data_IF_553656668156
#
_entry.id   IF_553656668156
#
_cell.length_a   1.000
_cell.length_b   1.000
_cell.length_c   1.000
_cell.angle_alpha   90.00
_cell.angle_beta   90.00
_cell.angle_gamma   90.00
#
_symmetry.space_group_name_H-M   'P 1'
#
loop_
_entity.id
_entity.type
_entity.pdbx_description
1 polymer ?
#
# COMPACT_ATOMS: atom_id res chain seq x y z
N UNK A 1 39.87 25.35 37.72
CA UNK A 1 39.75 24.55 36.23
C UNK A 1 39.43 23.34 36.05
N UNK A 2 38.49 22.97 35.92
CA UNK A 2 38.07 21.35 35.30
C UNK A 2 36.78 21.01 35.49
N UNK A 3 35.44 22.28 35.48
CA UNK A 3 34.45 21.54 35.29
C UNK A 3 33.74 22.16 33.85
N UNK A 4 34.28 22.72 32.84
CA UNK A 4 34.38 23.10 31.64
C UNK A 4 34.55 21.72 30.27
N UNK A 5 34.87 20.74 30.71
CA UNK A 5 35.57 19.72 29.93
C UNK A 5 34.99 18.80 29.42
N UNK A 6 33.47 18.41 30.94
CA UNK A 6 32.72 17.28 30.82
C UNK A 6 31.25 17.57 30.19
N UNK A 7 31.00 18.85 29.04
CA UNK A 7 29.67 19.09 28.63
C UNK A 7 29.78 19.33 27.19
N UNK A 8 30.82 19.15 26.37
CA UNK A 8 31.50 18.65 25.19
C UNK A 8 31.48 17.14 24.71
N UNK A 9 31.29 16.49 24.88
CA UNK A 9 31.45 14.69 25.22
C UNK A 9 29.90 13.99 24.68
N UNK A 10 28.67 14.59 24.16
CA UNK A 10 27.56 14.26 24.00
C UNK A 10 26.67 15.06 22.66
N UNK A 11 28.03 15.37 22.17
CA UNK A 11 27.38 15.48 20.40
C UNK A 11 28.01 14.65 19.81
N UNK A 12 26.88 14.22 18.57
CA UNK A 12 26.54 12.88 17.35
C UNK A 12 26.48 11.84 18.08
N UNK A 13 25.26 11.79 18.20
CA UNK A 13 23.69 11.02 17.85
C UNK A 13 23.73 12.27 16.34
N UNK A 14 23.21 11.46 15.50
CA UNK A 14 22.45 12.10 14.73
C UNK A 14 20.80 12.49 14.41
N UNK A 15 20.61 13.80 14.60
CA UNK A 15 19.09 13.32 14.74
C UNK A 15 18.56 12.76 13.61
N UNK A 16 17.03 12.43 14.24
CA UNK A 16 15.63 11.32 13.29
C UNK A 16 15.76 12.55 11.85
N UNK A 17 15.88 11.64 10.91
CA UNK A 17 15.35 12.29 9.72
C UNK A 17 13.62 13.17 9.46
N UNK A 18 12.97 12.36 10.01
CA UNK A 18 11.83 12.28 10.38
C UNK A 18 11.42 13.34 11.12
N UNK A 19 10.71 14.81 10.99
CA UNK A 19 10.55 15.70 12.56
C UNK A 19 9.54 15.11 13.03
N UNK A 20 8.54 14.34 12.03
CA UNK A 20 7.23 13.39 13.35
C UNK A 20 8.09 12.64 14.15
N UNK A 21 9.58 12.04 14.24
CA UNK A 21 10.15 11.18 15.05
C UNK A 21 11.15 12.09 16.18
N UNK A 22 11.31 13.27 15.79
CA UNK A 22 11.97 14.22 16.60
C UNK A 22 10.91 14.63 17.65
N UNK A 23 9.81 14.76 17.23
CA UNK A 23 8.36 14.83 18.25
C UNK A 23 7.76 14.03 18.84
N UNK A 24 8.06 12.31 18.76
CA UNK A 24 7.65 11.91 19.01
C UNK A 24 6.60 11.37 18.59
N UNK A 25 5.75 11.68 17.83
CA UNK A 25 4.47 11.89 17.21
C UNK A 25 4.07 12.35 16.12
N UNK A 26 3.28 11.83 15.14
CA UNK A 26 3.40 12.19 13.46
C UNK A 26 2.07 13.51 13.52
N UNK A 27 2.96 14.93 13.41
CA UNK A 27 2.09 16.11 13.39
C UNK A 27 2.72 16.77 12.16
N UNK A 28 2.00 17.77 12.35
CA UNK A 28 2.54 19.28 11.09
C UNK A 28 3.39 19.75 11.76
N UNK A 29 4.57 20.43 10.99
CA UNK A 29 5.73 20.97 11.01
C UNK A 29 5.34 22.41 11.38
N UNK A 30 6.00 23.28 11.95
CA UNK A 30 6.10 24.99 12.51
C UNK A 30 5.79 25.25 10.94
N UNK A 31 6.34 24.93 9.53
CA UNK A 31 6.36 25.20 8.66
C UNK A 31 4.97 24.86 8.03
N UNK A 32 3.85 24.00 8.55
CA UNK A 32 2.76 24.04 8.27
C UNK A 32 2.64 22.61 7.43
N UNK A 33 3.61 21.90 7.41
CA UNK A 33 3.79 20.52 5.90
C UNK A 33 4.30 19.39 6.95
N UNK A 34 3.09 18.15 6.56
CA UNK A 34 3.30 17.04 6.74
C UNK A 34 3.67 16.32 5.44
N UNK A 35 4.31 15.36 5.57
CA UNK A 35 4.86 14.20 4.27
C UNK A 35 4.63 12.74 4.37
N UNK A 36 3.93 12.09 3.96
CA UNK A 36 3.86 10.50 4.03
C UNK A 36 4.36 10.21 2.38
N UNK A 37 5.55 9.44 2.59
CA UNK A 37 5.73 8.55 1.15
C UNK A 37 5.37 6.75 1.21
N UNK A 38 4.82 7.14 -0.25
CA UNK A 38 4.27 5.66 -0.25
C UNK A 38 4.68 4.22 -1.22
N UNK A 39 5.35 3.22 -0.72
CA UNK A 39 5.72 2.59 -1.28
C UNK A 39 4.70 1.21 -1.86
N UNK A 40 4.48 1.65 -2.71
CA UNK A 40 3.69 -0.06 -3.61
C UNK A 40 4.47 -1.15 -4.01
N UNK A 41 4.41 -1.82 -4.21
CA UNK A 41 4.40 -3.41 -4.70
C UNK A 41 6.12 -3.70 -5.00
N UNK A 42 6.62 -3.64 -4.04
CA UNK A 42 8.47 -4.07 -3.50
C UNK A 42 8.40 -5.13 -4.29
N UNK A 43 7.95 -6.23 -3.68
CA UNK A 43 8.24 -7.74 -4.40
C UNK A 43 9.13 -8.09 -4.53
N UNK A 44 10.19 -7.67 -3.56
CA UNK A 44 11.42 -8.25 -3.95
C UNK A 44 11.91 -8.97 -2.67
N UNK A 45 11.66 -8.83 -1.42
CA UNK A 45 11.82 -9.93 -0.40
C UNK A 45 11.79 -11.33 -1.08
N UNK A 46 12.61 -12.16 -0.64
CA UNK A 46 13.75 -11.90 0.01
C UNK A 46 14.57 -11.54 -0.43
N UNK A 47 14.93 -11.26 -2.24
CA UNK A 47 16.40 -11.01 -2.40
C UNK A 47 16.27 -9.32 -2.55
N UNK A 48 15.92 -8.69 -1.77
CA UNK A 48 15.62 -6.88 -2.00
C UNK A 48 16.94 -6.36 -3.33
N UNK A 49 16.59 -5.88 -4.09
CA UNK A 49 17.09 -5.25 -5.24
C UNK A 49 18.07 -3.73 -4.75
N UNK A 50 19.42 -3.92 -5.13
CA UNK A 50 20.39 -2.85 -4.47
C UNK A 50 19.65 -1.53 -5.24
N UNK A 51 18.58 -1.54 -6.42
CA UNK A 51 18.25 -0.35 -6.82
C UNK A 51 16.96 0.03 -6.09
N UNK A 52 16.04 -0.93 -5.59
CA UNK A 52 15.24 -0.51 -4.58
C UNK A 52 15.59 0.35 -3.56
N UNK A 53 16.46 -0.44 -2.93
CA UNK A 53 17.13 0.28 -1.96
C UNK A 53 17.89 1.80 -2.32
N UNK A 54 17.93 1.82 -3.43
CA UNK A 54 18.76 3.17 -4.14
C UNK A 54 17.46 4.64 -3.89
N UNK A 55 16.60 4.05 -4.30
CA UNK A 55 15.40 4.47 -4.53
C UNK A 55 15.36 5.07 -3.52
N UNK A 56 14.63 4.10 -2.50
CA UNK A 56 13.96 4.93 -1.27
C UNK A 56 15.29 5.40 -0.33
N UNK A 57 16.39 5.45 -0.22
CA UNK A 57 17.34 6.30 0.53
C UNK A 57 17.28 7.16 -0.26
N UNK A 58 16.82 7.95 -1.53
CA UNK A 58 17.09 9.05 -2.39
C UNK A 58 15.83 9.52 -2.03
N UNK A 59 14.83 9.10 -2.32
CA UNK A 59 13.80 9.53 -1.93
C UNK A 59 13.58 10.02 -0.38
N UNK A 60 13.79 9.27 0.30
CA UNK A 60 13.67 9.70 1.88
C UNK A 60 14.79 10.96 1.92
N UNK A 61 15.42 11.02 1.21
CA UNK A 61 16.70 12.53 1.29
C UNK A 61 16.23 13.56 1.49
N UNK A 62 15.41 13.17 -0.17
CA UNK A 62 14.91 14.48 -0.84
C UNK A 62 14.14 14.94 0.04
N UNK A 63 12.77 13.99 0.06
CA UNK A 63 11.86 14.71 0.57
C UNK A 63 11.42 14.62 1.71
N UNK A 64 12.36 14.18 2.88
CA UNK A 64 12.41 13.82 4.32
C UNK A 64 11.05 13.40 4.84
N UNK A 65 10.45 12.69 4.58
CA UNK A 65 9.49 12.11 5.03
C UNK A 65 8.78 11.92 6.67
N UNK A 66 7.51 12.21 6.90
CA UNK A 66 7.21 12.17 8.25
C UNK A 66 7.12 10.65 8.49
N UNK A 67 6.22 10.01 7.75
CA UNK A 67 5.71 8.74 7.43
C UNK A 67 6.45 7.69 6.23
N UNK A 68 6.80 6.63 6.16
CA UNK A 68 6.65 5.88 5.09
C UNK A 68 5.17 5.03 5.02
N UNK A 69 4.88 4.43 4.18
CA UNK A 69 3.57 3.81 3.57
C UNK A 69 3.67 2.63 2.56
N UNK A 70 3.82 1.42 3.24
CA UNK A 70 3.98 -0.18 2.36
C UNK A 70 2.71 -0.30 2.01
N UNK A 71 2.03 -0.18 0.83
CA UNK A 71 0.95 -0.29 0.28
C UNK A 71 0.63 -1.98 0.05
N UNK A 72 1.07 -3.20 0.70
CA UNK A 72 0.85 -4.78 0.37
C UNK A 72 2.36 -4.73 -0.71
N UNK A 73 2.67 -5.71 -0.94
CA UNK A 73 2.99 -6.56 -1.85
C UNK A 73 4.41 -6.53 -1.58
N UNK A 74 5.31 -6.40 -0.62
CA UNK A 74 6.74 -6.19 -0.16
C UNK A 74 7.13 -7.72 -0.34
N UNK A 75 6.76 -8.77 0.03
CA UNK A 75 7.21 -9.91 -0.58
C UNK A 75 7.02 -10.55 -1.90
N UNK A 76 7.62 -11.14 -2.56
CA UNK A 76 7.95 -11.51 -4.02
C UNK A 76 7.08 -12.96 -3.38
N UNK A 77 6.02 -13.48 -2.60
CA UNK A 77 5.91 -14.74 -2.05
C UNK A 77 5.74 -15.68 -3.09
N UNK A 78 5.50 -15.51 -4.56
CA UNK A 78 5.67 -16.43 -5.21
C UNK A 78 6.93 -17.09 -6.17
N UNK A 79 7.97 -16.50 -5.46
CA UNK A 79 9.45 -16.99 -5.95
C UNK A 79 9.46 -17.81 -5.47
N UNK A 80 10.89 -19.33 -6.16
CA UNK A 80 11.39 -20.22 -6.51
C UNK A 80 11.55 -20.68 -5.03
N UNK A 81 12.41 -20.11 -4.40
CA UNK A 81 12.75 -19.87 -2.91
C UNK A 81 12.00 -20.40 -2.03
N UNK A 82 10.42 -19.87 -2.29
CA UNK A 82 9.51 -20.24 -1.35
C UNK A 82 8.27 -21.32 -1.84
N UNK A 83 9.00 -22.56 -2.72
CA UNK A 83 8.07 -23.26 -3.46
C UNK A 83 7.59 -24.50 -3.06
N UNK A 84 8.17 -24.69 -1.86
CA UNK A 84 7.99 -26.05 -0.38
C UNK A 84 6.98 -25.29 0.41
N UNK A 85 6.92 -23.85 0.75
CA UNK A 85 6.18 -23.34 1.36
C UNK A 85 4.83 -22.53 0.99
N UNK A 86 4.64 -22.71 -0.36
CA UNK A 86 4.02 -21.64 -1.31
C UNK A 86 2.80 -22.12 -0.94
N UNK A 87 1.99 -20.81 -0.88
CA UNK A 87 0.16 -20.95 -0.66
C UNK A 87 -0.34 -20.48 -1.71
N UNK A 88 -1.06 -20.98 -2.54
CA UNK A 88 -1.86 -20.23 -3.25
C UNK A 88 -2.98 -19.43 -3.00
N UNK A 89 -3.77 -19.78 -1.84
CA UNK A 89 -4.81 -19.13 -1.09
C UNK A 89 -5.06 -19.19 0.23
N UNK A 90 -5.75 -17.98 0.70
CA UNK A 90 -5.38 -18.35 2.24
C UNK A 90 -6.76 -19.29 2.58
N UNK A 91 -7.83 -19.56 2.03
CA UNK A 91 -8.41 -20.26 2.50
C UNK A 91 -8.08 -22.13 1.96
N UNK A 92 -7.11 -22.19 1.45
CA UNK A 92 -6.41 -23.39 0.93
C UNK A 92 -5.90 -24.50 2.38
N UNK A 93 -6.14 -25.44 2.70
CA UNK A 93 -5.45 -26.45 4.10
C UNK A 93 -3.36 -26.36 3.49
N UNK A 94 -3.03 -25.88 4.40
CA UNK A 94 -1.79 -25.88 4.38
C UNK A 94 -1.06 -27.59 5.33
N UNK A 95 -0.68 -28.10 4.52
CA UNK A 95 0.15 -29.42 5.21
C UNK A 95 0.70 -28.71 6.87
N UNK A 96 1.00 -29.49 7.27
CA UNK A 96 1.39 -29.18 8.60
C UNK A 96 3.24 -29.30 8.22
N UNK A 97 3.86 -27.60 8.33
CA UNK A 97 5.18 -27.98 8.60
C UNK A 97 6.20 -27.77 9.52
N UNK A 98 7.04 -28.79 9.55
CA UNK A 98 8.11 -28.57 10.44
C UNK A 98 8.23 -27.67 11.25
N UNK A 99 8.67 -27.61 12.54
CA UNK A 99 8.85 -26.64 13.32
C UNK A 99 10.26 -25.72 12.60
N UNK A 100 11.17 -26.88 12.35
CA UNK A 100 12.75 -26.31 11.72
C UNK A 100 12.49 -25.44 10.57
N UNK A 101 11.43 -25.81 9.50
CA UNK A 101 11.93 -25.24 8.01
C UNK A 101 10.69 -23.94 8.34
N UNK A 102 9.75 -24.00 9.21
CA UNK A 102 9.15 -23.01 9.51
C UNK A 102 9.89 -22.06 10.25
N UNK A 103 11.10 -22.10 11.08
CA UNK A 103 11.92 -21.23 11.77
C UNK A 103 12.70 -20.57 10.92
N UNK A 104 13.39 -21.81 10.22
CA UNK A 104 13.80 -21.36 8.78
C UNK A 104 13.52 -20.35 7.45
N UNK A 105 11.94 -20.52 7.60
CA UNK A 105 11.11 -19.35 6.60
C UNK A 105 10.88 -18.02 7.32
N UNK A 106 10.80 -17.83 8.31
CA UNK A 106 10.10 -16.87 9.78
C UNK A 106 11.87 -15.86 9.36
N UNK A 107 13.10 -16.66 9.75
CA UNK A 107 13.86 -15.89 9.46
C UNK A 107 14.67 -15.00 8.18
N UNK A 108 14.51 -15.98 7.28
CA UNK A 108 14.67 -15.94 6.22
C UNK A 108 13.83 -14.41 5.54
N UNK A 109 12.40 -14.32 5.85
CA UNK A 109 11.95 -13.19 5.56
C UNK A 109 12.25 -11.90 6.17
N UNK A 110 12.26 -12.81 7.54
CA UNK A 110 12.90 -11.27 8.54
C UNK A 110 14.39 -10.80 7.92
N UNK A 111 14.91 -11.87 7.57
CA UNK A 111 16.25 -11.09 7.01
C UNK A 111 15.95 -9.92 5.75
N UNK A 112 15.19 -10.31 4.77
CA UNK A 112 14.82 -9.73 3.56
C UNK A 112 13.98 -8.73 4.26
N UNK A 113 12.97 -8.65 5.08
CA UNK A 113 12.15 -7.50 5.62
C UNK A 113 13.27 -6.31 6.46
N UNK A 114 14.30 -7.01 6.94
CA UNK A 114 15.45 -6.07 7.72
C UNK A 114 16.19 -4.91 6.16
N UNK A 115 16.92 -5.60 5.29
CA UNK A 115 17.32 -5.36 4.07
C UNK A 115 16.31 -4.07 3.45
N UNK A 116 15.25 -4.74 3.34
CA UNK A 116 13.92 -3.26 2.46
C UNK A 116 14.20 -2.17 3.35
N UNK A 117 14.14 -2.45 4.98
CA UNK A 117 13.57 -0.92 5.63
C UNK A 117 15.08 -0.43 6.44
N UNK A 118 15.93 -1.31 5.94
CA UNK A 118 17.35 -0.73 6.86
C UNK A 118 17.80 0.81 6.37
N UNK A 119 17.11 1.61 5.18
CA UNK A 119 17.50 3.03 4.81
C UNK A 119 16.08 3.28 5.78
N UNK A 120 15.16 2.96 6.12
CA UNK A 120 14.59 3.68 7.28
C UNK A 120 14.90 3.64 8.45
N UNK A 121 15.02 2.33 9.00
CA UNK A 121 15.52 2.48 10.25
C UNK A 121 16.90 3.25 10.60
N UNK A 122 17.54 3.58 9.73
CA UNK A 122 19.01 4.17 9.89
C UNK A 122 19.17 5.70 10.05
N UNK A 123 17.71 6.17 9.31
CA UNK A 123 17.22 7.57 8.95
C UNK A 123 16.63 7.94 9.82
N UNK A 124 15.86 7.01 11.24
CA UNK A 124 15.26 6.80 12.25
C UNK A 124 13.43 7.49 11.44
N UNK A 125 12.84 6.92 10.65
CA UNK A 125 11.74 7.27 10.10
C UNK A 125 10.87 6.48 10.45
N UNK A 126 9.59 6.63 10.66
CA UNK A 126 8.93 5.90 11.05
C UNK A 126 7.77 5.22 9.72
N UNK A 127 7.36 4.23 9.60
CA UNK A 127 6.75 3.34 8.71
C UNK A 127 5.81 2.19 9.58
N UNK A 128 5.16 2.22 8.34
CA UNK A 128 3.30 1.59 8.21
C UNK A 128 2.99 0.50 7.03
N UNK A 129 3.09 -0.64 7.41
CA UNK A 129 2.83 -1.58 6.46
C UNK A 129 1.45 -2.60 6.62
N UNK A 130 0.68 -2.73 5.51
CA UNK A 130 -0.53 -3.29 5.00
C UNK A 130 0.24 -4.45 3.66
N UNK A 131 -1.05 -5.44 3.66
CA UNK A 131 -1.04 -6.83 2.86
C UNK A 131 -1.27 -6.69 1.99
N UNK A 132 -0.60 -7.13 0.73
CA UNK A 132 -1.29 -7.40 -0.52
C UNK A 132 -1.46 -9.31 -0.97
N UNK A 133 -1.83 -9.50 -2.19
CA UNK A 133 -2.00 -10.88 -2.63
C UNK A 133 -1.12 -11.91 -2.45
N UNK A 134 0.14 -10.92 -2.45
CA UNK A 134 2.06 -11.87 -2.87
C UNK A 134 1.71 -12.47 -1.42
N UNK A 135 1.78 -11.53 -0.49
CA UNK A 135 2.83 -11.25 0.43
C UNK A 135 2.92 -12.71 1.23
N UNK A 136 1.36 -12.96 2.13
CA UNK A 136 1.35 -14.50 1.89
C UNK A 136 1.73 -15.54 1.43
N UNK A 137 1.96 -15.13 0.24
CA UNK A 137 2.40 -16.49 -0.60
C UNK A 137 3.52 -17.45 -0.58
N UNK A 138 4.34 -16.75 0.66
CA UNK A 138 5.60 -17.28 1.14
C UNK A 138 5.34 -18.27 2.10
N UNK A 139 3.69 -18.50 2.39
CA UNK A 139 3.74 -19.43 3.40
C UNK A 139 3.00 -19.16 4.92
N UNK A 140 3.82 -17.84 5.12
CA UNK A 140 3.56 -17.30 6.09
C UNK A 140 1.94 -16.50 6.46
N UNK A 141 1.07 -16.11 7.37
CA UNK A 141 -0.06 -15.65 7.63
C UNK A 141 0.77 -14.47 7.70
N UNK A 142 -0.55 -13.11 7.87
CA UNK A 142 -0.43 -11.62 7.60
C UNK A 142 0.04 -11.47 9.36
N UNK A 143 -0.67 -12.29 10.28
CA UNK A 143 -0.50 -11.97 11.76
C UNK A 143 1.04 -12.45 12.13
N UNK A 144 1.57 -13.66 11.49
CA UNK A 144 3.16 -13.76 11.66
C UNK A 144 4.15 -12.69 10.73
N UNK A 145 3.56 -12.12 9.92
CA UNK A 145 4.16 -10.97 9.05
C UNK A 145 4.38 -9.66 9.77
N UNK A 146 3.02 -9.63 10.63
CA UNK A 146 2.93 -8.27 11.15
C UNK A 146 3.78 -8.72 12.89
N UNK A 147 4.10 -9.81 13.08
CA UNK A 147 4.47 -9.97 14.22
C UNK A 147 6.06 -9.83 13.76
N UNK A 148 6.72 -10.56 12.95
CA UNK A 148 7.93 -10.02 12.30
C UNK A 148 8.45 -8.26 11.84
N UNK A 149 7.46 -7.69 11.09
CA UNK A 149 7.25 -6.30 10.98
C UNK A 149 7.61 -5.58 12.23
N UNK A 150 6.70 -5.70 13.27
CA UNK A 150 6.92 -5.07 14.27
C UNK A 150 7.76 -5.57 15.29
N UNK A 151 8.71 -6.09 15.27
CA UNK A 151 10.53 -6.39 15.45
C UNK A 151 11.45 -4.92 15.06
N UNK A 152 11.06 -4.18 13.89
CA UNK A 152 11.81 -3.04 13.80
C UNK A 152 11.19 -1.77 14.82
N UNK A 153 12.08 -1.00 15.19
CA UNK A 153 11.91 -0.06 16.09
C UNK A 153 10.95 1.40 15.51
N UNK A 154 11.16 1.35 14.03
CA UNK A 154 10.52 2.79 13.30
C UNK A 154 9.18 1.84 12.66
N UNK A 155 8.81 0.60 13.00
CA UNK A 155 7.42 -0.07 12.77
C UNK A 155 6.69 0.87 13.41
N UNK A 156 5.22 0.95 13.17
CA UNK A 156 4.62 1.70 13.65
C UNK A 156 3.20 0.75 13.87
N UNK A 157 3.20 -0.61 13.20
CA UNK A 157 1.57 -1.29 12.88
C UNK A 157 1.68 -2.12 14.79
N UNK A 158 0.79 -2.44 15.15
CA UNK A 158 0.47 -2.35 16.66
C UNK A 158 -0.97 -4.10 16.70
N UNK A 159 -0.44 -4.22 17.75
CA UNK A 159 -1.88 -5.41 17.77
C UNK A 159 -2.81 -4.78 18.55
N UNK A 160 -4.24 -4.98 18.70
CA UNK A 160 -4.96 -4.80 19.58
C UNK A 160 -5.22 -5.71 20.59
N UNK A 161 -4.74 -5.32 22.24
CA UNK A 161 -5.06 -6.11 23.42
C UNK A 161 -6.61 -5.83 23.72
N UNK A 162 -7.04 -6.94 23.60
CA UNK A 162 -8.83 -6.59 24.08
C UNK A 162 -8.77 -6.39 25.43
N UNK A 163 -7.83 -6.17 26.34
CA UNK A 163 -7.85 -5.96 27.67
C UNK A 163 -7.37 -4.31 27.61
N UNK A 164 -8.75 -3.72 28.03
CA UNK A 164 -8.94 -2.59 28.67
C UNK A 164 -9.56 -1.43 27.27
N UNK A 165 -10.61 -0.80 27.51
CA UNK A 165 -11.44 0.05 27.08
C UNK A 165 -10.78 1.39 26.15
N UNK A 166 -11.17 1.43 25.25
CA UNK A 166 -11.34 2.85 24.56
C UNK A 166 -10.02 3.70 25.13
N UNK A 167 -9.14 3.13 25.44
CA UNK A 167 -7.62 3.78 25.41
C UNK A 167 -6.70 3.74 24.32
N UNK A 168 -6.00 4.42 23.73
CA UNK A 168 -5.20 4.18 22.78
C UNK A 168 -4.22 3.38 23.43
N UNK A 169 -3.31 2.65 23.20
CA UNK A 169 -2.51 1.98 23.69
C UNK A 169 -1.23 2.73 23.11
N UNK A 170 -0.48 3.45 23.94
CA UNK A 170 1.03 4.39 23.77
C UNK A 170 1.51 3.09 24.12
N UNK A 171 2.95 2.63 23.03
CA UNK A 171 3.75 1.97 23.21
C UNK A 171 5.07 2.30 23.28
N UNK A 172 5.91 1.38 23.88
CA UNK A 172 7.04 1.95 24.97
C UNK A 172 8.58 1.77 24.02
N UNK A 173 8.14 0.47 22.67
CA UNK A 173 9.47 0.05 21.73
C UNK A 173 9.38 1.35 20.31
N UNK A 174 8.21 1.98 20.57
CA UNK A 174 7.76 3.05 18.97
C UNK A 174 9.03 3.99 19.16
N UNK A 175 9.81 4.46 18.21
CA UNK A 175 10.36 5.67 18.27
C UNK A 175 9.34 6.67 17.75
N UNK A 176 7.99 6.83 17.94
CA UNK A 176 7.12 7.59 18.24
C UNK A 176 6.27 7.36 19.50
N UNK A 177 6.93 7.72 20.40
CA UNK A 177 6.66 7.19 21.99
C UNK A 177 5.36 7.92 22.17
N UNK A 178 4.91 9.24 21.89
CA UNK A 178 3.58 9.50 22.14
C UNK A 178 2.58 9.51 21.34
N UNK A 179 2.85 8.53 20.20
CA UNK A 179 1.62 8.30 19.26
C UNK A 179 0.45 7.84 19.94
N UNK A 180 -0.80 7.88 19.00
CA UNK A 180 -1.89 7.01 19.33
C UNK A 180 -2.28 6.71 18.16
N UNK A 181 -1.93 5.03 18.78
CA UNK A 181 -2.03 4.09 17.51
C UNK A 181 -3.88 3.68 17.54
N UNK A 182 -4.92 3.46 16.60
CA UNK A 182 -5.87 2.30 16.43
C UNK A 182 -5.81 1.46 16.19
N UNK A 183 -5.82 0.03 16.64
CA UNK A 183 -4.99 -1.04 16.02
C UNK A 183 -6.38 -1.57 15.80
N UNK A 184 -6.48 -2.71 14.83
CA UNK A 184 -7.76 -3.64 14.56
C UNK A 184 -7.02 -4.86 14.55
N UNK A 185 -6.83 -5.18 13.17
CA UNK A 185 -6.00 -6.63 12.90
C UNK A 185 -4.82 -6.75 12.18
N UNK A 186 -4.48 -6.94 11.54
CA UNK A 186 -3.51 -7.27 10.91
C UNK A 186 -3.56 -6.29 9.78
N UNK A 187 -2.32 -5.18 9.36
CA UNK A 187 -2.66 -4.40 8.12
C UNK A 187 -3.52 -3.33 8.20
N UNK A 188 -4.62 -3.22 9.47
CA UNK A 188 -5.24 -2.18 9.54
C UNK A 188 -5.88 -1.79 10.59
N UNK A 189 -5.42 -0.16 10.53
CA UNK A 189 -5.25 0.70 11.68
C UNK A 189 -5.61 2.01 11.41
N UNK A 190 -5.41 3.02 12.58
CA UNK A 190 -5.63 4.60 12.00
C UNK A 190 -4.48 4.84 12.84
N UNK A 191 -3.96 6.04 12.51
CA UNK A 191 -3.14 6.61 12.85
C UNK A 191 -3.60 8.45 12.72
N UNK A 192 -3.75 8.96 14.00
CA UNK A 192 -4.21 10.13 14.27
C UNK A 192 -2.92 11.19 13.85
N UNK A 193 -3.00 12.28 12.76
CA UNK A 193 -2.22 13.02 12.73
C UNK A 193 -2.37 14.80 13.40
N UNK A 194 -1.56 15.14 14.46
CA UNK A 194 -1.74 16.60 15.55
C UNK A 194 -1.70 17.95 14.42
N UNK A 195 -2.35 19.09 14.71
CA UNK A 195 -1.67 20.07 13.95
C UNK A 195 -0.32 20.55 14.61
N UNK A 196 -0.13 21.70 14.42
CA UNK A 196 1.55 22.08 14.47
C UNK A 196 1.80 22.64 16.25
N UNK A 197 0.53 22.62 16.91
CA UNK A 197 0.24 22.94 18.76
C UNK A 197 0.29 22.09 19.35
N UNK A 198 0.00 20.87 18.98
CA UNK A 198 -0.15 19.39 19.28
C UNK A 198 -2.09 19.27 20.14
N UNK A 199 -2.79 20.02 19.78
CA UNK A 199 -3.68 20.82 20.54
C UNK A 199 -4.87 19.77 19.65
N UNK A 200 -5.10 19.73 18.31
CA UNK A 200 -6.15 19.14 17.77
C UNK A 200 -5.66 18.06 16.31
N UNK A 201 -6.30 17.12 16.49
CA UNK A 201 -5.81 15.76 15.31
C UNK A 201 -6.75 16.19 14.37
N UNK A 202 -5.59 16.44 13.28
CA UNK A 202 -6.39 17.55 11.95
C UNK A 202 -7.16 16.23 11.03
N UNK A 203 -6.56 15.11 10.90
CA UNK A 203 -6.88 14.03 10.25
C UNK A 203 -6.46 13.25 10.56
N UNK A 204 -6.55 11.44 9.91
CA UNK A 204 -5.83 10.20 10.33
C UNK A 204 -5.72 9.68 9.17
N UNK A 205 -4.29 9.15 9.16
CA UNK A 205 -3.96 7.91 8.65
C UNK A 205 -4.75 6.68 8.61
N UNK A 206 -5.34 6.07 7.74
CA UNK A 206 -5.85 4.65 7.63
C UNK A 206 -4.87 3.38 6.88
N UNK A 207 -4.69 2.56 7.41
CA UNK A 207 -4.31 1.69 6.78
C UNK A 207 -5.37 0.33 6.46
N UNK A 208 -5.53 -0.06 5.14
CA UNK A 208 -6.70 -1.19 5.38
C UNK A 208 -5.85 -2.62 4.53
N UNK A 209 -6.19 -3.85 5.26
CA UNK A 209 -5.96 -4.93 4.91
C UNK A 209 -6.93 -5.21 3.48
N UNK A 210 -6.73 -5.01 2.44
CA UNK A 210 -7.71 -4.87 1.60
C UNK A 210 -8.68 -6.20 0.98
N UNK A 211 -7.67 -7.16 1.41
CA UNK A 211 -7.83 -8.76 1.34
C UNK A 211 -6.78 -9.30 0.60
N UNK A 212 -7.50 -10.71 -0.27
CA UNK A 212 -6.14 -11.36 -1.30
C UNK A 212 -7.39 -11.67 -2.62
N UNK A 213 -7.48 -12.81 -2.37
CA UNK A 213 -8.45 -13.56 -3.48
C UNK A 213 -9.83 -13.65 -3.40
N UNK A 214 -10.73 -13.68 -4.66
CA UNK A 214 -12.18 -14.08 -4.06
C UNK A 214 -12.07 -15.38 -4.27
N UNK A 215 -13.04 -16.10 -3.37
CA UNK A 215 -13.02 -17.52 -4.15
C UNK A 215 -13.88 -17.63 -5.27
N UNK A 216 -15.05 -16.85 -5.64
CA UNK A 216 -15.77 -16.54 -7.11
C UNK A 216 -14.93 -16.44 -7.83
N UNK A 217 -13.46 -16.11 -7.82
CA UNK A 217 -12.26 -15.69 -8.63
C UNK A 217 -12.04 -14.69 -8.65
N UNK A 218 -11.03 -13.43 -8.86
CA UNK A 218 -10.80 -11.94 -9.11
C UNK A 218 -10.00 -11.58 -7.46
N UNK A 219 -10.05 -10.86 -7.31
CA UNK A 219 -9.79 -10.42 -6.09
C UNK A 219 -10.47 -9.58 -4.92
N UNK A 220 -10.03 -9.81 -4.17
CA UNK A 220 -10.78 -10.03 -2.20
C UNK A 220 -11.27 -8.35 -2.38
N UNK A 221 -11.86 -8.32 -0.72
CA UNK A 221 -12.15 -7.80 -0.19
C UNK A 221 -12.52 -7.43 1.02
N UNK A 222 -11.81 -6.11 1.77
CA UNK A 222 -11.44 -6.05 3.46
C UNK A 222 -12.58 -7.09 4.36
N UNK A 223 -12.00 -7.19 5.40
CA UNK A 223 -12.99 -8.59 6.25
C UNK A 223 -14.05 -7.34 6.89
N UNK A 224 -14.85 -8.23 7.10
CA UNK A 224 -16.07 -7.05 8.30
C UNK A 224 -15.83 -6.51 9.44
N UNK A 225 -14.59 -7.14 9.70
CA UNK A 225 -13.94 -6.95 10.99
C UNK A 225 -13.09 -5.51 10.44
N UNK A 226 -12.69 -5.03 9.42
CA UNK A 226 -11.93 -3.86 9.31
C UNK A 226 -12.86 -2.84 8.41
N UNK A 227 -13.74 -3.56 7.94
CA UNK A 227 -15.21 -2.77 7.36
C UNK A 227 -16.02 -1.63 8.83
N UNK A 228 -15.98 -2.32 10.04
CA UNK A 228 -17.21 -2.33 11.04
C UNK A 228 -16.01 -1.15 11.70
N UNK A 229 -14.68 -1.58 11.67
CA UNK A 229 -13.30 -0.81 12.18
C UNK A 229 -13.85 0.74 11.85
N UNK A 230 -13.55 0.57 10.19
CA UNK A 230 -13.50 1.88 9.80
C UNK A 230 -14.45 2.94 9.68
N UNK A 231 -16.02 2.21 10.12
CA UNK A 231 -17.36 3.01 10.14
C UNK A 231 -17.43 3.27 11.65
N UNK A 232 -16.77 2.83 12.71
CA UNK A 232 -16.71 3.43 13.60
C UNK A 232 -15.48 4.33 14.05
N UNK A 233 -14.61 4.23 13.78
CA UNK A 233 -13.35 5.99 13.40
C UNK A 233 -13.94 7.34 13.93
N UNK A 234 -15.11 7.48 13.41
CA UNK A 234 -15.86 9.08 13.51
C UNK A 234 -16.00 9.33 14.98
N UNK A 235 -16.72 7.97 15.71
CA UNK A 235 -16.89 8.00 17.10
C UNK A 235 -15.68 8.19 18.06
N UNK A 236 -14.77 8.42 17.47
CA UNK A 236 -13.31 9.02 18.51
C UNK A 236 -12.44 9.41 18.01
N UNK A 237 -12.53 9.85 16.62
CA UNK A 237 -11.43 10.69 15.61
C UNK A 237 -12.38 12.06 14.62
N UNK A 238 -12.05 13.28 14.74
CA UNK A 238 -12.49 13.62 13.27
C UNK A 238 -12.53 13.04 12.21
N UNK A 239 -14.02 13.04 10.97
CA UNK A 239 -13.78 12.58 10.19
C UNK A 239 -13.57 12.86 9.11
N UNK A 240 -12.20 12.72 8.97
CA UNK A 240 -11.02 13.41 8.14
C UNK A 240 -9.98 11.86 8.04
N UNK A 241 -10.01 11.14 7.06
CA UNK A 241 -9.59 10.26 6.44
C UNK A 241 -8.34 10.53 5.38
N UNK A 242 -7.37 9.73 5.11
CA UNK A 242 -6.29 9.59 4.19
C UNK A 242 -6.28 8.27 4.35
N UNK A 243 -6.68 7.26 3.08
CA UNK A 243 -6.74 5.53 3.29
C UNK A 243 -5.65 5.05 2.01
N UNK A 244 -5.06 4.06 3.11
CA UNK A 244 -3.79 3.40 2.21
C UNK A 244 -4.39 2.31 1.98
N UNK A 245 -4.59 1.51 1.11
CA UNK A 245 -4.45 -0.20 0.78
C UNK A 245 -4.22 -0.85 -0.48
N UNK A 246 -3.73 -2.21 -0.35
CA UNK A 246 -3.35 -2.50 -1.95
C UNK A 246 -3.95 -2.14 -3.02
N UNK A 247 -5.35 -3.34 -3.00
CA UNK A 247 -6.29 -3.12 -4.21
C UNK A 247 -7.09 -1.93 -4.43
N UNK A 248 -6.75 -1.18 -5.72
CA UNK A 248 -7.71 0.13 -6.14
C UNK A 248 -9.24 -0.85 -5.85
N UNK A 249 -10.10 0.49 -5.97
CA UNK A 249 -11.62 0.30 -5.68
C UNK A 249 -12.30 0.42 -7.08
N UNK A 250 -13.47 -0.23 -7.66
CA UNK A 250 -14.03 -0.18 -8.87
C UNK A 250 -14.50 1.18 -9.03
N UNK A 251 -14.28 2.53 -7.88
CA UNK A 251 -14.37 3.57 -8.28
C UNK A 251 -13.40 4.52 -9.03
N UNK A 252 -12.41 3.73 -9.13
CA UNK A 252 -10.72 4.53 -10.00
C UNK A 252 -11.56 4.06 -11.28
N UNK A 253 -12.50 3.86 -11.95
CA UNK A 253 -12.76 3.40 -13.05
C UNK A 253 -13.58 5.03 -13.48
N UNK A 254 -14.25 5.38 -12.11
CA UNK A 254 -15.27 6.81 -12.50
C UNK A 254 -13.94 8.06 -12.57
N UNK A 255 -12.75 7.93 -12.58
CA UNK A 255 -11.67 8.73 -12.95
C UNK A 255 -11.36 8.85 -14.12
N UNK A 256 -11.66 8.05 -14.75
CA UNK A 256 -11.14 7.28 -16.28
C UNK A 256 -12.18 8.02 -17.15
N UNK A 257 -12.09 8.10 -18.55
CA UNK A 257 -13.16 8.40 -19.52
C UNK A 257 -13.14 7.28 -20.14
N UNK A 258 -14.28 6.40 -20.47
CA UNK A 258 -14.34 5.50 -21.25
C UNK A 258 -14.37 5.87 -22.80
N UNK A 259 -13.89 5.16 -23.77
CA UNK A 259 -13.68 5.40 -24.99
C UNK A 259 -14.01 4.20 -25.91
N UNK A 260 -14.74 4.54 -27.28
CA UNK A 260 -14.68 3.55 -28.33
C UNK A 260 -13.34 2.77 -28.78
N UNK A 261 -13.60 1.12 -29.21
CA UNK A 261 -12.57 0.24 -29.31
C UNK A 261 -11.87 0.88 -30.14
N UNK A 262 -12.59 1.51 -31.08
CA UNK A 262 -12.19 2.20 -32.41
C UNK A 262 -11.13 3.48 -32.38
N UNK A 263 -11.14 3.96 -31.58
CA UNK A 263 -10.63 5.12 -30.89
C UNK A 263 -9.46 5.00 -30.15
N UNK A 264 -9.09 3.55 -29.41
CA UNK A 264 -8.75 3.25 -28.19
C UNK A 264 -6.92 3.17 -28.69
N UNK A 265 -6.70 2.88 -29.74
CA UNK A 265 -4.93 3.06 -29.95
C UNK A 265 -4.66 4.61 -30.11
N UNK A 266 -5.84 5.48 -30.91
CA UNK A 266 -5.43 7.03 -30.79
C UNK A 266 -5.36 7.21 -29.68
N UNK A 267 -5.92 7.20 -28.79
CA UNK A 267 -6.36 8.11 -27.08
C UNK A 267 -5.62 7.23 -26.16
N UNK A 268 -4.23 6.59 -26.65
CA UNK A 268 -3.62 5.65 -25.63
C UNK A 268 -4.25 4.91 -24.61
N UNK A 269 -5.92 4.09 -25.26
CA UNK A 269 -6.42 3.95 -23.86
C UNK A 269 -6.59 2.51 -23.43
N UNK A 270 -6.39 2.09 -22.26
CA UNK A 270 -6.12 0.54 -21.64
C UNK A 270 -7.52 -0.16 -21.62
N UNK A 271 -7.53 -1.23 -22.26
CA UNK A 271 -9.14 -2.14 -21.84
C UNK A 271 -8.91 -2.23 -20.20
N UNK A 272 -10.07 -2.02 -19.72
CA UNK A 272 -10.55 -3.02 -18.34
C UNK A 272 -10.17 -4.21 -17.84
N UNK A 273 -10.12 -4.46 -16.72
CA UNK A 273 -9.93 -5.76 -16.54
C UNK A 273 -11.08 -6.55 -15.91
N UNK A 274 -11.20 -7.73 -16.26
CA UNK A 274 -12.36 -9.09 -15.72
C UNK A 274 -13.54 -7.76 -15.82
N UNK A 275 -14.54 -7.56 -15.26
CA UNK A 275 -15.77 -7.01 -14.58
C UNK A 275 -15.95 -6.27 -15.63
N UNK A 276 -14.40 -5.17 -16.38
CA UNK A 276 -14.69 -4.38 -17.16
C UNK A 276 -13.96 -4.62 -18.28
N UNK A 277 -13.15 -5.60 -18.79
CA UNK A 277 -13.19 -5.94 -19.91
C UNK A 277 -14.28 -6.11 -20.91
N UNK A 278 -13.41 -5.63 -22.39
CA UNK A 278 -13.42 -5.15 -23.64
C UNK A 278 -14.58 -3.54 -23.51
N UNK A 279 -13.89 -2.91 -22.50
CA UNK A 279 -14.21 -1.56 -22.54
C UNK A 279 -12.82 -0.73 -22.31
N UNK A 280 -12.51 -0.10 -23.11
CA UNK A 280 -11.30 0.99 -22.87
C UNK A 280 -11.37 2.40 -22.21
N UNK A 281 -10.23 2.89 -21.68
CA UNK A 281 -10.37 3.90 -20.68
C UNK A 281 -9.10 4.44 -20.82
N UNK A 282 -9.51 5.67 -20.99
CA UNK A 282 -8.29 6.91 -21.05
C UNK A 282 -8.11 7.71 -19.73
N UNK A 283 -7.19 8.34 -19.59
CA UNK A 283 -7.52 9.49 -18.48
C UNK A 283 -8.34 10.40 -18.50
N UNK A 284 -8.71 10.91 -17.67
CA UNK A 284 -9.87 12.12 -17.91
C UNK A 284 -9.48 13.64 -17.70
N UNK A 285 -8.95 13.94 -18.56
CA UNK A 285 -8.23 15.67 -18.35
C UNK A 285 -9.22 16.44 -16.98
N UNK A 286 -9.96 16.29 -17.50
CA UNK A 286 -11.18 17.25 -16.13
C UNK A 286 -11.27 16.49 -14.92
N UNK A 287 -10.25 15.21 -14.26
CA UNK A 287 -10.82 14.68 -13.39
C UNK A 287 -9.49 14.27 -12.78
N UNK A 288 -8.28 13.89 -13.82
CA UNK A 288 -7.09 13.48 -12.88
C UNK A 288 -6.11 14.59 -12.79
N UNK A 289 -5.46 14.83 -12.44
CA UNK A 289 -4.29 15.35 -11.92
C UNK A 289 -3.09 15.53 -13.34
N UNK A 290 -2.50 16.46 -13.38
CA UNK A 290 -1.33 16.51 -13.95
C UNK A 290 -0.20 15.42 -13.99
N UNK A 291 0.67 14.92 -15.16
CA UNK A 291 1.40 14.29 -15.10
C UNK A 291 1.51 12.81 -14.72
N UNK A 292 -0.19 12.21 -14.61
CA UNK A 292 -0.12 11.13 -14.19
C UNK A 292 -0.37 10.14 -15.95
N UNK A 293 -0.12 8.31 -15.41
CA UNK A 293 -0.56 7.40 -16.83
C UNK A 293 -0.92 6.68 -16.26
N UNK A 294 -1.23 5.78 -17.16
CA UNK A 294 -2.83 4.56 -17.10
C UNK A 294 -1.57 3.81 -18.22
N UNK A 295 -1.24 2.81 -17.29
CA UNK A 295 -0.15 1.61 -17.93
C UNK A 295 -1.16 0.13 -18.36
N UNK A 296 -2.33 -0.20 -17.24
CA UNK A 296 -2.72 -1.34 -17.30
C UNK A 296 -4.49 -0.81 -16.86
N UNK A 297 -5.39 -1.98 -17.07
CA UNK A 297 -6.65 -1.83 -16.32
C UNK A 297 -6.40 -2.05 -14.99
N UNK A 298 -7.85 -1.28 -14.26
CA UNK A 298 -7.59 -0.74 -12.86
C UNK A 298 -8.24 -2.76 -12.35
N UNK A 299 -7.07 -3.18 -11.77
CA UNK A 299 -7.41 -4.76 -10.95
C UNK A 299 -7.88 -4.18 -9.56
N UNK A 300 -9.24 -4.16 -9.51
CA UNK A 300 -10.10 -4.10 -8.53
C UNK A 300 -10.92 -5.12 -8.45
N UNK A 301 -11.66 -5.78 -7.61
CA UNK A 301 -12.34 -6.38 -6.92
C UNK A 301 -13.54 -6.99 -7.97
N UNK A 302 -14.08 -7.73 -8.30
CA UNK A 302 -15.70 -8.00 -8.99
C UNK A 302 -16.47 -7.60 -8.91
N UNK A 303 -16.97 -7.76 -7.46
CA UNK A 303 -18.48 -7.34 -6.71
C UNK A 303 -17.68 -5.78 -6.24
N UNK A 304 -18.46 -4.97 -6.23
CA UNK A 304 -18.52 -4.00 -5.06
C UNK A 304 -18.82 -4.33 -3.64
N UNK A 305 -17.64 -4.49 -2.88
CA UNK A 305 -18.14 -4.30 -1.40
C UNK A 305 -19.46 -3.43 -0.88
N UNK A 306 -19.68 -2.16 -1.23
CA UNK A 306 -19.63 -1.05 -0.33
C UNK A 306 -18.49 -0.27 0.05
N UNK A 307 -17.51 -1.02 -0.18
CA UNK A 307 -16.00 -0.13 0.42
C UNK A 307 -16.29 1.29 0.23
N UNK A 308 -16.70 1.87 -0.72
CA UNK A 308 -16.20 3.07 -1.16
C UNK A 308 -17.04 4.20 -0.31
N UNK A 309 -18.49 3.91 -0.61
CA UNK A 309 -19.81 4.16 -0.13
C UNK A 309 -19.20 4.48 1.34
N UNK A 310 -18.90 3.41 2.03
CA UNK A 310 -18.38 4.21 3.37
C UNK A 310 -17.35 4.67 3.98
N UNK A 311 -16.49 4.57 3.05
CA UNK A 311 -15.05 5.48 2.61
C UNK A 311 -15.58 6.95 2.86
N UNK A 312 -17.02 7.13 1.66
CA UNK A 312 -17.38 8.49 1.93
C UNK A 312 -18.21 8.67 2.61
N UNK A 313 -18.71 7.68 3.31
CA UNK A 313 -19.61 8.21 4.71
C UNK A 313 -19.12 8.65 5.66
N UNK A 314 -17.79 7.98 5.73
CA UNK A 314 -17.18 7.98 7.12
C UNK A 314 -16.11 9.49 7.04
N UNK A 315 -16.17 10.43 6.09
CA UNK A 315 -15.16 11.34 5.78
C UNK A 315 -13.86 11.30 4.88
N UNK A 316 -13.47 9.97 4.61
CA UNK A 316 -12.66 9.55 3.49
C UNK A 316 -12.41 10.91 2.19
N UNK A 317 -11.57 11.65 2.13
CA UNK A 317 -11.23 12.52 1.25
C UNK A 317 -9.84 11.68 0.15
N UNK A 318 -9.32 10.88 0.67
CA UNK A 318 -8.36 10.20 -0.44
C UNK A 318 -8.41 9.01 -0.25
N UNK A 319 -8.10 7.86 -1.07
CA UNK A 319 -7.73 6.68 -1.41
C UNK A 319 -6.52 6.25 -2.09
N UNK A 320 -5.74 5.36 -1.51
CA UNK A 320 -3.88 5.75 -2.23
C UNK A 320 -4.01 3.94 -2.46
N UNK A 321 -3.49 3.25 -3.69
CA UNK A 321 -3.89 2.25 -4.18
C UNK A 321 -2.29 1.90 -4.69
N UNK A 322 -2.10 0.59 -4.12
CA UNK A 322 -1.43 0.23 -5.25
C UNK A 322 -1.70 -1.47 -6.29
N UNK A 323 -0.87 -2.31 -6.58
CA UNK A 323 -1.30 -3.57 -7.01
C UNK A 323 -1.08 -3.57 -8.45
N UNK A 324 -1.42 -2.58 -9.09
CA UNK A 324 -1.76 -2.19 -10.75
C UNK A 324 -0.25 -1.71 -10.83
N UNK A 325 0.61 -2.50 -11.05
CA UNK A 325 2.60 -1.87 -10.89
C UNK A 325 2.60 -0.74 -12.42
N UNK A 326 1.78 -0.75 -13.03
CA UNK A 326 1.53 0.30 -14.22
C UNK A 326 1.03 1.87 -14.34
N UNK A 327 0.22 1.87 -13.07
CA UNK A 327 -0.65 2.81 -13.34
C UNK A 327 0.05 3.88 -11.83
N UNK A 328 0.47 4.92 -12.67
CA UNK A 328 0.96 6.12 -11.79
C UNK A 328 -0.27 7.53 -11.99
N UNK A 329 -1.60 7.56 -11.58
CA UNK A 329 -2.51 8.83 -11.75
C UNK A 329 -3.13 9.26 -10.12
N UNK A 330 -3.27 10.30 -10.04
CA UNK A 330 -4.27 10.67 -8.88
C UNK A 330 -5.70 11.73 -9.29
N UNK A 331 -6.73 11.09 -9.13
CA UNK A 331 -8.08 11.97 -9.62
C UNK A 331 -9.14 12.23 -8.56
N UNK A 332 -9.93 13.29 -9.17
CA UNK A 332 -11.00 13.63 -8.04
C UNK A 332 -12.43 12.58 -8.65
N UNK A 333 -12.92 11.94 -7.81
CA UNK A 333 -13.96 11.23 -8.16
C UNK A 333 -15.21 12.28 -7.76
N UNK A 334 -16.07 11.93 -9.11
CA UNK A 334 -16.70 13.02 -9.54
C UNK A 334 -18.27 14.03 -8.85
N UNK A 335 -18.43 12.55 -7.63
CA UNK A 335 -19.48 12.74 -6.96
C UNK A 335 -19.31 13.05 -5.24
N UNK A 336 -18.11 12.42 -4.37
CA UNK A 336 -18.03 12.53 -3.48
C UNK A 336 -16.45 13.33 -3.51
N UNK A 337 -15.80 13.80 -4.61
CA UNK A 337 -14.57 14.54 -4.87
C UNK A 337 -13.15 13.82 -3.87
N UNK A 338 -13.60 12.33 -3.53
CA UNK A 338 -12.22 11.72 -2.95
C UNK A 338 -11.51 11.36 -4.02
N UNK A 339 -9.83 11.88 -3.32
CA UNK A 339 -8.86 11.63 -4.22
C UNK A 339 -8.66 10.45 -4.48
N UNK A 340 -8.93 9.44 -5.70
CA UNK A 340 -8.25 8.43 -5.66
C UNK A 340 -7.05 8.29 -6.41
N UNK A 341 -5.62 7.61 -6.10
CA UNK A 341 -4.55 7.66 -6.37
C UNK A 341 -3.78 6.11 -6.66
N UNK A 342 -3.48 6.08 -7.48
CA UNK A 342 -2.85 4.73 -8.32
C UNK A 342 -1.18 4.86 -7.64
N UNK A 343 -0.39 4.07 -7.71
CA UNK A 343 0.71 4.28 -7.35
C UNK A 343 1.60 3.24 -8.16
N UNK A 344 2.53 3.20 -9.10
CA UNK A 344 3.51 1.89 -9.75
C UNK A 344 4.15 1.45 -8.58
N UNK A 345 4.85 0.05 -9.22
CA UNK A 345 5.61 -0.23 -8.33
C UNK A 345 6.97 0.44 -8.16
N UNK A 346 7.42 0.01 -6.92
CA UNK A 346 9.00 0.61 -6.51
C UNK A 346 9.60 -0.45 -6.74
N UNK A 347 9.29 -1.46 -6.33
CA UNK A 347 10.58 -3.08 -6.26
C UNK A 347 11.01 -3.01 -7.72
N UNK A 348 12.19 -4.15 -8.01
CA UNK A 348 12.73 -3.94 -9.44
C UNK A 348 12.75 -5.36 -9.73
N UNK A 349 12.24 -6.54 -9.11
CA UNK A 349 12.01 -7.81 -9.27
C UNK A 349 10.53 -8.24 -9.93
N UNK A 350 10.02 -7.53 -10.05
CA UNK A 350 8.06 -8.05 -9.97
C UNK A 350 8.21 -7.48 -11.51
N UNK A 351 7.42 -7.75 -12.73
CA UNK A 351 6.30 -6.76 -14.08
C UNK A 351 6.77 -5.24 -13.39
N UNK A 352 6.49 -4.46 -14.30
CA UNK A 352 6.14 -3.12 -14.18
C UNK A 352 7.02 -2.27 -15.37
N UNK A 353 6.90 -0.76 -14.78
CA UNK A 353 7.38 0.23 -15.87
C UNK A 353 8.90 0.21 -16.13
N UNK A 354 9.05 1.00 -16.80
CA UNK A 354 10.54 1.06 -17.62
C UNK A 354 11.40 1.23 -15.83
N UNK A 355 12.64 0.83 -15.91
CA UNK A 355 13.37 0.90 -14.25
C UNK A 355 13.72 1.94 -13.83
N UNK A 356 13.77 3.29 -15.20
CA UNK A 356 13.73 4.60 -14.99
C UNK A 356 12.39 5.05 -14.39
N UNK A 357 11.32 4.63 -14.58
CA UNK A 357 9.83 5.04 -14.36
C UNK A 357 9.10 4.45 -12.79
N UNK A 358 9.93 3.29 -12.52
CA UNK A 358 9.57 2.73 -11.26
C UNK A 358 10.10 3.97 -10.11
N UNK A 359 9.27 4.06 -9.33
CA UNK A 359 8.95 5.16 -8.19
C UNK A 359 8.26 4.80 -6.90
N UNK A 360 8.45 6.11 -6.10
CA UNK A 360 7.54 6.07 -5.07
C UNK A 360 6.63 7.34 -4.92
N UNK A 361 5.36 7.21 -4.22
CA UNK A 361 4.79 8.35 -4.60
C UNK A 361 4.91 9.18 -3.26
N UNK A 362 4.89 10.42 -3.44
CA UNK A 362 5.22 11.57 -2.12
C UNK A 362 3.47 12.33 -1.62
N UNK A 363 3.13 12.44 -0.86
CA UNK A 363 1.67 12.99 -0.46
C UNK A 363 2.36 14.12 0.56
N UNK A 364 2.43 15.47 0.23
CA UNK A 364 2.63 16.43 1.04
C UNK A 364 1.47 17.54 1.20
N UNK A 365 0.99 17.36 2.75
CA UNK A 365 0.10 17.89 3.19
C UNK A 365 0.38 19.38 3.40
N UNK A 366 -0.48 20.22 3.61
CA UNK A 366 -0.47 21.66 4.43
C UNK A 366 -1.37 22.17 5.01
N UNK A 367 -1.22 22.46 5.88
CA UNK A 367 -2.09 22.83 7.21
C UNK A 367 -3.46 23.51 6.97
N UNK A 368 -3.00 24.57 5.97
CA UNK A 368 -4.40 25.65 5.20
C UNK A 368 -5.21 24.96 4.22
N UNK A 369 -4.77 23.61 3.80
CA UNK A 369 -5.66 23.16 2.53
C UNK A 369 -5.37 21.16 3.41
N UNK A 370 -5.44 20.99 4.29
CA UNK A 370 -4.85 19.58 4.67
C UNK A 370 -5.57 18.30 4.14
N UNK A 371 -6.76 18.52 3.66
CA UNK A 371 -7.45 17.57 2.62
C UNK A 371 -7.16 17.50 1.67
N UNK A 372 -6.46 18.37 0.77
CA UNK A 372 -6.29 18.57 -1.05
C UNK A 372 -4.67 18.38 -0.52
N UNK A 373 -4.07 17.23 -0.58
CA UNK A 373 -2.27 16.65 -0.27
C UNK A 373 -2.33 17.13 -1.74
N UNK A 374 -0.95 17.87 -2.15
CA UNK A 374 -0.21 17.47 -3.26
C UNK A 374 0.71 16.36 -3.26
N UNK A 375 0.31 15.75 -4.72
CA UNK A 375 1.01 14.61 -4.69
C UNK A 375 2.11 14.34 -6.36
N UNK A 376 3.27 13.69 -5.78
CA UNK A 376 4.23 13.66 -6.97
C UNK A 376 5.04 12.72 -6.62
N UNK A 377 5.15 11.77 -8.52
CA UNK A 377 6.28 10.30 -8.47
C UNK A 377 7.65 11.42 -8.46
N UNK A 378 8.09 10.35 -7.34
CA UNK A 378 9.25 10.34 -7.44
C UNK A 378 10.48 9.02 -8.65
N UNK A 379 10.18 9.41 -9.43
CA UNK A 379 10.92 8.24 -10.32
C UNK A 379 12.26 8.00 -10.20
N UNK A 380 12.72 6.73 -10.28
CA UNK A 380 14.14 6.17 -9.99
C UNK A 380 14.67 7.35 -11.10
N UNK A 381 14.54 7.37 -12.17
CA UNK A 381 15.44 7.85 -13.48
C UNK A 381 15.90 9.16 -13.20
N UNK A 382 14.85 10.10 -12.52
CA UNK A 382 14.89 11.36 -12.26
C UNK A 382 15.68 11.40 -11.02
N UNK A 383 15.00 11.05 -10.13
CA UNK A 383 16.22 11.04 -8.86
C UNK A 383 17.06 10.49 -8.19
N UNK A 384 17.68 9.06 -9.01
CA UNK A 384 18.72 8.04 -8.88
C UNK A 384 19.86 8.01 -9.97
N UNK A 385 19.42 8.26 -10.94
CA UNK A 385 20.13 8.55 -12.22
C UNK A 385 19.75 7.34 -13.06
N UNK A 386 20.59 6.35 -13.32
CA UNK A 386 21.22 5.26 -14.33
C UNK A 386 20.79 3.60 -13.26
N UNK A 387 19.54 2.91 -13.49
CA UNK A 387 19.60 1.77 -13.11
C UNK A 387 20.53 0.66 -13.09
N UNK A 388 20.62 0.12 -12.00
CA UNK A 388 22.06 -0.80 -12.30
C UNK A 388 21.37 -2.30 -13.38
N UNK A 389 20.08 -2.58 -13.44
CA UNK A 389 19.21 -3.88 -13.84
C UNK A 389 18.92 -2.84 -15.12
N UNK A 390 19.05 -3.88 -16.45
CA UNK A 390 18.38 -2.89 -17.66
C UNK A 390 17.35 -3.94 -18.31
N UNK A 391 16.91 -5.42 -16.95
CA UNK A 391 15.85 -6.10 -17.39
C UNK A 391 14.31 -4.82 -16.94
N UNK A 392 13.88 -4.76 -18.46
CA UNK A 392 12.15 -4.39 -18.54
C UNK A 392 11.57 -5.64 -18.43
N UNK A 393 11.12 -5.51 -17.17
CA UNK A 393 9.95 -6.72 -16.76
C UNK A 393 8.01 -6.49 -17.39
N UNK A 394 8.04 -6.52 -18.64
CA UNK A 394 7.02 -6.63 -19.46
C UNK A 394 6.20 -7.75 -18.99
N UNK A 395 4.96 -7.16 -18.59
CA UNK A 395 3.61 -8.45 -18.52
C UNK A 395 3.72 -8.65 -19.75
N UNK A 396 4.49 -9.91 -20.61
CA UNK A 396 3.56 -10.76 -21.86
C UNK A 396 3.87 -12.02 -20.74
N UNK A 397 2.99 -13.03 -21.60
CA UNK A 397 2.56 -14.72 -20.79
C UNK A 397 3.93 -14.96 -20.61
N UNK A 398 5.00 -14.45 -20.70
CA UNK A 398 6.36 -14.82 -19.94
C UNK A 398 6.63 -14.57 -17.98
N UNK A 399 5.25 -14.35 -17.69
CA UNK A 399 5.61 -14.59 -16.25
C UNK A 399 4.49 -16.33 -15.72
N UNK A 400 4.74 -17.03 -16.98
CA UNK A 400 5.19 -18.44 -16.49
C UNK A 400 6.33 -18.64 -15.34
N UNK A 401 5.74 -17.94 -13.95
CA UNK A 401 7.14 -18.82 -12.95
C UNK A 401 7.93 -19.67 -13.67
N UNK A 402 8.96 -20.01 -13.57
CA UNK A 402 9.64 -21.27 -13.95
C UNK A 402 8.99 -22.63 -12.53
N UNK A 403 8.04 -22.70 -12.51
CA UNK A 403 7.18 -23.20 -11.73
C UNK A 403 5.95 -23.58 -12.51
N UNK A 404 5.62 -25.21 -12.99
CA UNK A 404 4.54 -25.55 -13.39
C UNK A 404 3.49 -25.36 -12.44
N UNK A 405 2.72 -23.83 -12.07
CA UNK A 405 1.83 -23.62 -11.39
C UNK A 405 0.40 -23.96 -12.46
N UNK A 406 -0.19 -24.58 -12.09
CA UNK A 406 -1.63 -25.19 -12.74
C UNK A 406 -2.19 -23.56 -13.25
N UNK A 407 -2.59 -23.65 -14.45
CA UNK A 407 -3.10 -22.59 -15.23
C UNK A 407 -4.26 -21.50 -14.28
N UNK A 408 -3.95 -20.77 -14.15
CA UNK A 408 -4.98 -19.90 -13.71
C UNK A 408 -5.63 -19.03 -14.78
N UNK A 409 -7.00 -19.41 -14.85
CA UNK A 409 -8.06 -18.72 -15.87
C UNK A 409 -7.97 -17.37 -14.57
N UNK A 410 -7.28 -16.25 -15.49
CA UNK A 410 -7.55 -15.55 -14.97
C UNK A 410 -7.93 -14.05 -15.82
N UNK A 411 -8.21 -15.05 -16.98
CA UNK A 411 -9.35 -14.05 -17.62
C UNK A 411 -11.11 -14.77 -18.31
N UNK A 412 -11.45 -15.38 -17.29
CA UNK A 412 -12.30 -16.24 -17.56
C UNK A 412 -13.91 -15.60 -18.23
N UNK A 413 -13.74 -15.67 -19.75
CA UNK A 413 -14.96 -15.66 -20.53
C UNK A 413 -15.89 -16.26 -19.78
N UNK A 414 -16.95 -15.84 -19.46
CA UNK A 414 -18.14 -16.21 -18.43
C UNK A 414 -18.39 -17.36 -19.74
N UNK A 415 -18.39 -18.81 -19.30
CA UNK A 415 -18.94 -20.08 -19.97
C UNK A 415 -20.20 -19.71 -20.51
N UNK A 416 -20.56 -20.30 -21.54
CA UNK A 416 -22.14 -20.17 -22.28
C UNK A 416 -22.94 -20.79 -20.67
N UNK A 417 -23.29 -21.52 -19.68
CA UNK A 417 -23.57 -21.88 -19.11
C UNK A 417 -23.81 -21.32 -17.60
N UNK A 418 -22.69 -20.01 -17.65
CA UNK A 418 -22.74 -19.42 -16.60
C UNK A 418 -23.71 -18.04 -17.17
N UNK A 419 -23.97 -17.99 -18.12
CA UNK A 419 -24.56 -17.12 -18.83
C UNK A 419 -26.20 -17.35 -18.77
N UNK A 420 -26.23 -18.82 -19.11
CA UNK A 420 -27.67 -19.19 -18.86
C UNK A 420 -27.86 -19.24 -17.58
N UNK A 421 -27.33 -19.89 -17.16
CA UNK A 421 -27.64 -19.75 -15.08
C UNK A 421 -27.78 -18.45 -14.71
N UNK A 422 -27.31 -17.16 -15.16
CA UNK A 422 -28.16 -15.82 -15.16
C UNK A 422 -28.67 -15.12 -15.78
N UNK A 423 -29.33 -15.48 -17.01
CA UNK A 423 -30.39 -15.72 -17.33
C UNK A 423 -31.75 -16.19 -16.83
N UNK A 424 -31.47 -17.21 -15.90
CA UNK A 424 -32.70 -18.28 -15.67
C UNK A 424 -33.06 -17.73 -14.23
N UNK A 425 -31.91 -16.95 -13.35
CA UNK A 425 -31.97 -16.30 -12.42
C UNK A 425 -32.95 -14.75 -12.32
N UNK A 426 -32.62 -14.10 -13.08
CA UNK A 426 -33.46 -13.03 -13.79
C UNK A 426 -35.04 -13.12 -13.87
N UNK A 427 -35.43 -14.05 -14.56
CA UNK A 427 -36.48 -14.73 -14.40
C UNK A 427 -37.70 -15.57 -13.50
N UNK A 428 -36.89 -15.26 -12.63
CA UNK A 428 -37.50 -15.87 -11.23
C UNK A 428 -37.37 -15.20 -10.44
N UNK A 429 -37.84 -13.69 -10.61
CA UNK A 429 -37.89 -12.05 -9.53
C UNK A 429 -38.82 -11.69 -10.29
N UNK A 430 -39.31 -11.93 -11.27
CA UNK A 430 -40.76 -10.87 -11.55
C UNK A 430 -41.97 -11.94 -11.72
#
# INVERSE_FOLDING_TARGET
MSDSAQSEVTANAELPLSISARLGRLQFHLSGKFRVLQCADVQDVPKVSSDTIRLIESACSAVRPDLVVFTGNQIAGYEKVFSSTFTRRRWQKSENMPDCDRKQLLQQVKNGISRLVEPLEKRKIPWVVTYGNHDFQCGLSNEELDSLYREFSCCMNRVSNYTSSSSAMQSTNCILHKQIILPCEPGTFALPVMDESQENVVFSIVLIDSGDYSQSGGYGQPSKKALNFVEKLPDSLPPRFCVFQHFPLQQYYRVLREVSKDSAAQESAIEGYRTFSGRYYALDENRVLPDGYLGEGISCPDVDSGEFALLAKVGAFAVVAGHDHLNAFAGKEPEKNMLLIATPTCGFSSYGPEPAKRGVRLLEFDIRHPFEPRTQMLEFGNLVGKPSTKKAYTYGLTAESEHDLPEVDLLRKPSLLTKLIRRWRQHQTH
#
